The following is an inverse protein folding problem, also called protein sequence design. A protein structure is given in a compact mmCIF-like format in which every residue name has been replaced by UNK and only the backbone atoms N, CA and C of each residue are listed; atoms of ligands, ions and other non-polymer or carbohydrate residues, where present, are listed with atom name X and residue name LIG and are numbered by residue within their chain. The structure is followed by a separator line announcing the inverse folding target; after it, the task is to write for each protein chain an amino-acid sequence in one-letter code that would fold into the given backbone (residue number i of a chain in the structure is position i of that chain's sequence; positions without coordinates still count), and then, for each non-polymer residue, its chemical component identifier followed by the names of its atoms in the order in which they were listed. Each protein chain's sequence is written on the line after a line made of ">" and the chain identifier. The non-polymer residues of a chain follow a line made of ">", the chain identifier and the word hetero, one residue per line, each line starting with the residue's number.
data_IF_268041479349
#
_entry.id   IF_268041479349
#
_cell.length_a   1.000
_cell.length_b   1.000
_cell.length_c   1.000
_cell.angle_alpha   90.00
_cell.angle_beta   90.00
_cell.angle_gamma   90.00
#
_symmetry.space_group_name_H-M   'P 1'
#
loop_
_entity.id
_entity.type
_entity.pdbx_description
1 polymer ?
#
# COMPACT_ATOMS: atom_id res chain seq x y z
N UNK A 1 13.93 57.43 -34.43
CA UNK A 1 13.80 55.97 -34.49
C UNK A 1 14.53 55.76 -33.43
N UNK A 2 15.03 56.48 -32.51
CA UNK A 2 15.92 56.83 -30.93
C UNK A 2 14.72 57.18 -29.88
N UNK A 3 13.48 57.23 -30.13
CA UNK A 3 13.05 58.35 -29.35
C UNK A 3 11.84 56.75 -28.47
N UNK A 4 11.38 55.66 -29.59
CA UNK A 4 11.03 54.37 -29.22
C UNK A 4 11.64 53.16 -28.31
N UNK A 5 12.96 53.63 -28.72
CA UNK A 5 13.69 53.02 -27.99
C UNK A 5 13.52 53.31 -26.32
N UNK A 6 14.14 54.68 -26.03
CA UNK A 6 13.66 55.19 -24.53
C UNK A 6 12.66 54.99 -24.01
N UNK A 7 11.02 54.76 -24.21
CA UNK A 7 10.54 54.52 -23.55
C UNK A 7 10.24 52.88 -23.52
N UNK A 8 10.94 52.02 -24.20
CA UNK A 8 11.36 50.65 -23.65
C UNK A 8 12.27 50.73 -22.40
N UNK A 9 13.27 51.52 -22.67
CA UNK A 9 14.20 51.46 -21.16
C UNK A 9 13.56 52.50 -19.76
N UNK A 10 12.36 52.85 -20.38
CA UNK A 10 11.56 53.44 -18.81
C UNK A 10 11.72 52.55 -17.89
N UNK A 11 12.37 52.82 -16.85
CA UNK A 11 11.69 51.68 -15.70
C UNK A 11 10.41 52.22 -14.95
N UNK A 12 9.35 51.15 -15.00
CA UNK A 12 8.16 51.27 -14.54
C UNK A 12 7.81 50.12 -13.87
N UNK A 13 6.94 50.57 -12.31
CA UNK A 13 7.04 49.43 -11.62
C UNK A 13 6.73 48.31 -12.16
N UNK A 14 5.76 48.22 -12.93
CA UNK A 14 5.01 47.11 -13.44
C UNK A 14 6.06 46.19 -14.41
N UNK A 15 6.88 46.99 -15.40
CA UNK A 15 8.25 46.25 -15.74
C UNK A 15 8.87 45.51 -14.56
N UNK A 16 9.33 45.84 -13.62
CA UNK A 16 10.14 45.41 -12.25
C UNK A 16 9.52 44.41 -11.78
N UNK A 17 7.79 44.56 -11.49
CA UNK A 17 7.21 43.33 -11.19
C UNK A 17 7.17 42.12 -12.07
N UNK A 18 7.01 42.63 -13.23
CA UNK A 18 7.21 41.41 -14.00
C UNK A 18 8.39 40.61 -14.91
N UNK A 19 9.52 41.42 -14.11
CA UNK A 19 10.84 40.83 -14.49
C UNK A 19 10.86 40.11 -13.17
N UNK A 20 10.61 40.86 -11.91
CA UNK A 20 10.27 39.88 -10.74
C UNK A 20 9.99 38.46 -11.10
N UNK A 21 8.75 38.31 -11.59
CA UNK A 21 8.03 37.35 -11.52
C UNK A 21 8.51 36.25 -12.62
N UNK A 22 8.96 37.13 -13.80
CA UNK A 22 9.51 35.86 -14.31
C UNK A 22 10.91 35.62 -14.22
N UNK A 23 11.52 35.93 -13.57
CA UNK A 23 12.78 35.45 -12.85
C UNK A 23 12.61 34.62 -11.88
N UNK A 24 11.79 35.07 -10.76
CA UNK A 24 11.34 33.99 -9.39
C UNK A 24 10.09 32.60 -10.68
N UNK A 25 9.95 32.41 -11.47
CA UNK A 25 9.35 31.12 -12.56
C UNK A 25 10.47 30.39 -12.98
N UNK A 26 11.62 31.47 -13.21
CA UNK A 26 12.86 30.41 -14.13
C UNK A 26 13.30 29.92 -12.99
N UNK A 27 13.62 30.58 -11.38
CA UNK A 27 14.57 30.04 -10.61
C UNK A 27 13.92 28.95 -10.07
N UNK A 28 12.15 28.55 -9.81
CA UNK A 28 11.29 27.74 -9.34
C UNK A 28 11.62 26.25 -10.64
N UNK A 29 11.27 26.93 -12.04
CA UNK A 29 11.77 25.69 -13.15
C UNK A 29 13.27 25.10 -13.17
N UNK A 30 13.88 25.62 -12.62
CA UNK A 30 15.48 25.08 -12.70
C UNK A 30 16.11 24.24 -11.26
N UNK A 31 14.46 24.62 -10.30
CA UNK A 31 14.88 23.69 -9.05
C UNK A 31 15.98 24.33 -8.04
N UNK A 32 16.77 25.74 -8.01
CA UNK A 32 17.77 25.91 -7.53
C UNK A 32 18.29 25.38 -6.41
N UNK A 33 18.86 24.73 -6.05
CA UNK A 33 19.37 24.01 -5.44
C UNK A 33 19.37 24.82 -3.56
N UNK A 34 19.99 26.07 -3.77
CA UNK A 34 19.92 27.00 -2.41
C UNK A 34 18.13 27.32 -1.98
N UNK A 35 17.69 27.72 -2.95
CA UNK A 35 16.08 28.12 -2.63
C UNK A 35 15.47 26.38 -2.18
N UNK A 36 16.10 25.46 -2.49
CA UNK A 36 15.19 24.43 -2.04
C UNK A 36 15.83 23.91 -0.80
N UNK A 37 17.11 24.09 -0.56
CA UNK A 37 17.83 24.20 0.86
C UNK A 37 16.52 24.95 1.96
N UNK A 38 16.60 26.27 1.51
CA UNK A 38 16.04 27.00 2.79
C UNK A 38 14.86 26.92 2.96
N UNK A 39 13.84 26.07 1.74
CA UNK A 39 12.51 25.71 2.06
C UNK A 39 12.34 24.53 2.97
N UNK A 40 13.74 23.54 3.03
CA UNK A 40 13.36 22.50 3.59
C UNK A 40 13.14 22.80 5.18
N UNK A 41 14.52 23.94 5.00
CA UNK A 41 15.05 24.06 6.75
C UNK A 41 13.77 25.23 7.37
N UNK A 42 12.76 25.62 6.34
CA UNK A 42 11.95 26.93 6.78
C UNK A 42 10.46 25.82 7.44
N UNK A 43 11.22 24.44 6.39
CA UNK A 43 9.50 23.32 6.61
C UNK A 43 9.89 22.69 8.12
N UNK A 44 11.27 22.37 8.67
CA UNK A 44 11.92 21.82 9.38
C UNK A 44 11.79 22.63 10.70
N UNK A 45 11.92 24.11 10.54
CA UNK A 45 11.88 25.33 11.60
C UNK A 45 10.44 25.17 11.81
N UNK A 46 9.96 25.07 10.82
CA UNK A 46 7.91 24.95 11.41
C UNK A 46 7.72 23.96 12.09
N UNK A 47 8.20 22.79 11.62
CA UNK A 47 7.61 21.85 12.43
C UNK A 47 8.53 21.84 14.04
N UNK A 48 9.83 22.66 14.00
CA UNK A 48 9.80 22.18 15.45
C UNK A 48 9.34 23.61 16.03
N UNK A 49 9.10 24.61 15.84
CA UNK A 49 8.62 25.49 16.30
C UNK A 49 7.07 25.33 16.66
N UNK A 50 5.97 24.58 15.96
CA UNK A 50 4.78 24.12 16.45
C UNK A 50 4.73 23.38 17.74
N UNK A 51 6.48 22.95 17.95
CA UNK A 51 6.25 21.77 18.99
C UNK A 51 5.50 20.68 18.67
N UNK A 52 5.77 19.79 20.53
CA UNK A 52 5.14 17.92 19.89
C UNK A 52 3.59 18.52 20.45
N UNK A 53 2.63 17.71 19.36
CA UNK A 53 1.31 17.54 19.37
C UNK A 53 1.10 16.43 20.08
N UNK A 54 0.35 16.49 20.87
CA UNK A 54 -0.16 15.25 21.60
C UNK A 54 -0.80 14.20 20.44
N UNK A 55 -0.62 13.19 20.60
CA UNK A 55 -1.69 12.39 19.48
C UNK A 55 -2.88 12.18 20.29
N UNK A 56 -3.78 12.34 19.11
CA UNK A 56 -5.06 12.08 19.05
C UNK A 56 -5.71 10.77 19.62
N UNK A 57 -6.68 10.13 20.28
CA UNK A 57 -7.09 8.78 20.83
C UNK A 57 -7.59 7.99 19.64
N UNK A 58 -8.23 8.97 18.57
CA UNK A 58 -8.59 8.53 17.19
C UNK A 58 -7.53 7.38 16.59
N UNK A 59 -6.46 7.22 16.99
CA UNK A 59 -5.59 6.19 15.99
C UNK A 59 -4.55 5.48 17.10
N UNK A 60 -4.62 4.42 17.12
CA UNK A 60 -3.96 3.11 17.82
C UNK A 60 -3.24 2.27 16.82
N UNK A 61 -1.79 2.27 17.64
CA UNK A 61 -1.16 1.36 16.41
C UNK A 61 -0.92 -0.34 17.49
N UNK A 62 -1.55 -1.30 16.56
CA UNK A 62 -1.55 -2.96 16.91
C UNK A 62 0.23 -3.14 16.65
N UNK A 63 1.02 -2.84 17.37
CA UNK A 63 2.25 -3.75 17.51
C UNK A 63 2.39 -4.98 17.58
N UNK A 64 3.06 -5.56 16.93
CA UNK A 64 3.58 -7.10 17.07
C UNK A 64 4.83 -7.11 18.54
N UNK A 65 4.95 -7.36 19.29
CA UNK A 65 5.58 -7.37 20.41
C UNK A 65 6.05 -8.72 21.00
N UNK A 66 7.24 -9.15 21.73
CA UNK A 66 7.34 -10.44 22.11
C UNK A 66 6.18 -10.61 23.39
N UNK A 67 5.52 -10.13 23.67
CA UNK A 67 4.06 -10.26 24.65
C UNK A 67 3.04 -11.10 23.37
N UNK A 68 2.96 -10.46 22.39
CA UNK A 68 2.15 -10.85 21.54
C UNK A 68 2.58 -12.08 20.75
N UNK A 69 3.70 -12.37 20.33
CA UNK A 69 4.28 -13.45 20.25
C UNK A 69 4.08 -15.05 21.29
N UNK A 70 4.29 -14.39 22.12
CA UNK A 70 4.45 -15.28 23.39
C UNK A 70 2.96 -16.09 23.62
N UNK A 71 1.45 -15.15 23.44
CA UNK A 71 -0.02 -15.44 23.47
C UNK A 71 -0.06 -16.18 22.35
N UNK A 72 0.07 -15.92 20.84
CA UNK A 72 -0.59 -15.57 19.70
C UNK A 72 0.19 -16.85 18.78
N UNK A 73 1.64 -17.33 19.21
CA UNK A 73 2.76 -17.94 18.75
C UNK A 73 3.38 -17.16 18.02
N UNK A 74 4.13 -18.05 17.30
CA UNK A 74 5.53 -17.67 16.31
C UNK A 74 4.90 -16.83 15.03
N UNK A 75 5.61 -15.48 14.88
CA UNK A 75 5.39 -14.85 13.50
C UNK A 75 6.33 -15.78 12.76
N UNK A 76 5.78 -15.63 11.03
CA UNK A 76 3.92 -14.78 10.52
C UNK A 76 3.30 -15.93 10.87
N UNK A 77 2.14 -14.73 11.97
CA UNK A 77 1.14 -15.61 12.42
C UNK A 77 -0.13 -16.45 10.94
N UNK A 78 -0.49 -17.05 11.20
CA UNK A 78 -1.68 -17.28 10.21
C UNK A 78 -2.42 -16.50 9.62
N UNK A 79 -3.19 -16.56 8.50
CA UNK A 79 -4.25 -15.77 7.99
C UNK A 79 -5.92 -15.47 8.79
N UNK A 80 -5.87 -16.80 9.18
CA UNK A 80 -7.12 -16.86 10.60
C UNK A 80 -6.89 -16.26 11.67
N UNK A 81 -5.55 -15.55 11.96
CA UNK A 81 -5.60 -14.90 13.37
C UNK A 81 -5.78 -13.76 13.01
N UNK A 82 -5.15 -12.80 11.72
CA UNK A 82 -5.30 -11.87 11.03
C UNK A 82 -6.50 -11.63 10.53
N UNK A 83 -7.55 -11.96 9.82
CA UNK A 83 -8.95 -12.30 10.18
C UNK A 83 -9.52 -12.00 11.44
N UNK A 84 -9.18 -12.81 12.56
CA UNK A 84 -9.92 -12.21 13.94
C UNK A 84 -9.81 -10.74 14.41
N UNK A 85 -8.55 -10.59 13.97
CA UNK A 85 -8.18 -9.52 14.14
C UNK A 85 -9.14 -8.45 14.10
N UNK A 86 -8.83 -8.67 12.46
CA UNK A 86 -10.09 -7.44 11.52
C UNK A 86 -11.61 -7.67 12.25
N UNK A 87 -11.98 -9.06 12.76
CA UNK A 87 -13.15 -8.73 13.22
C UNK A 87 -13.27 -8.57 14.24
N UNK A 88 -12.66 -8.29 15.17
CA UNK A 88 -12.56 -7.77 16.44
C UNK A 88 -12.30 -6.21 16.04
N UNK A 89 -11.89 -5.96 15.51
CA UNK A 89 -11.37 -3.95 14.94
C UNK A 89 -12.59 -3.60 14.71
N UNK A 90 -13.24 -4.66 13.91
CA UNK A 90 -14.37 -4.02 13.17
C UNK A 90 -16.01 -4.11 14.35
N UNK A 91 -15.92 -4.70 15.06
CA UNK A 91 -16.57 -5.19 16.27
C UNK A 91 -16.70 -3.84 17.40
N UNK A 92 -15.42 -3.65 17.62
CA UNK A 92 -14.90 -2.41 18.62
C UNK A 92 -15.30 -0.76 17.74
N UNK A 93 -15.83 -0.89 16.74
CA UNK A 93 -16.09 0.14 15.80
C UNK A 93 -15.01 1.22 14.97
N UNK A 94 -13.71 0.46 14.72
CA UNK A 94 -12.59 1.38 13.81
C UNK A 94 -13.37 1.58 13.02
N UNK A 95 -13.17 2.80 12.43
CA UNK A 95 -13.40 3.62 11.26
C UNK A 95 -12.50 3.46 9.93
N UNK A 96 -11.33 3.04 10.15
CA UNK A 96 -10.48 2.28 9.28
C UNK A 96 -9.66 1.45 10.01
N UNK A 97 -9.09 0.35 9.50
CA UNK A 97 -8.06 -0.18 9.75
C UNK A 97 -6.75 -0.45 8.36
N UNK A 98 -5.37 -0.12 8.88
CA UNK A 98 -4.82 -0.16 7.91
C UNK A 98 -3.62 -1.34 8.24
N UNK A 99 -3.08 -2.10 7.45
CA UNK A 99 -1.95 -2.98 7.78
C UNK A 99 -0.53 -2.40 7.30
N UNK A 100 0.08 -2.61 8.14
CA UNK A 100 2.15 -2.05 7.84
C UNK A 100 2.11 -3.52 7.38
N UNK A 101 2.04 -4.69 6.62
CA UNK A 101 2.61 -5.93 6.10
C UNK A 101 1.85 -6.12 5.07
N UNK A 102 2.39 -6.87 3.97
CA UNK A 102 1.98 -7.19 2.79
C UNK A 102 1.86 -8.62 2.78
N UNK A 103 0.64 -9.01 2.24
CA UNK A 103 0.23 -10.43 1.90
C UNK A 103 0.62 -10.99 0.46
N UNK A 104 1.93 -10.69 -0.01
CA UNK A 104 2.27 -11.21 -1.08
C UNK A 104 2.00 -12.34 -1.62
N UNK A 105 2.06 -13.45 -0.78
CA UNK A 105 2.29 -14.96 -1.14
C UNK A 105 0.80 -15.46 -0.53
N UNK A 106 0.39 -16.74 -1.18
CA UNK A 106 -0.80 -17.33 -0.51
C UNK A 106 0.02 -18.10 1.16
N UNK A 107 -1.23 -18.25 2.09
CA UNK A 107 -0.73 -18.62 3.15
C UNK A 107 -0.37 -20.10 3.13
N UNK A 108 0.90 -20.76 3.29
CA UNK A 108 1.62 -21.69 3.48
C UNK A 108 0.90 -22.84 4.48
N UNK A 109 -0.01 -23.22 4.30
CA UNK A 109 -1.22 -23.84 5.09
C UNK A 109 -0.94 -25.13 4.96
N UNK A 110 -0.14 -26.34 6.18
CA UNK A 110 0.44 -27.33 5.50
C UNK A 110 -0.96 -28.42 5.38
N UNK A 111 -1.99 -27.82 6.42
CA UNK A 111 -3.29 -28.72 6.37
C UNK A 111 -4.11 -28.62 5.33
N UNK A 112 -4.31 -27.58 4.58
CA UNK A 112 -4.75 -27.31 3.54
C UNK A 112 -4.07 -28.47 2.31
N UNK A 113 -2.51 -28.47 2.16
CA UNK A 113 -1.76 -28.71 1.57
C UNK A 113 -1.84 -30.21 1.26
N UNK A 114 -2.17 -31.03 3.01
CA UNK A 114 -2.50 -32.40 2.86
C UNK A 114 -3.73 -32.68 2.69
N UNK A 115 -4.72 -31.93 2.65
CA UNK A 115 -6.46 -31.91 2.51
C UNK A 115 -6.02 -32.24 0.87
N UNK A 116 -5.57 -31.57 0.01
CA UNK A 116 -5.28 -31.21 -1.21
C UNK A 116 -4.70 -32.76 -2.15
N UNK A 117 -3.64 -33.14 -1.39
CA UNK A 117 -2.91 -34.38 -1.44
C UNK A 117 -4.05 -35.67 -1.39
N UNK A 118 -4.53 -35.71 -0.34
CA UNK A 118 -5.61 -36.59 0.34
C UNK A 118 -6.39 -36.74 -0.94
N UNK A 119 -7.31 -35.29 -1.50
CA UNK A 119 -8.26 -35.12 -2.36
C UNK A 119 -7.49 -36.05 -3.58
N UNK A 120 -6.17 -35.82 -4.08
CA UNK A 120 -5.98 -36.68 -5.33
C UNK A 120 -5.83 -37.99 -5.03
N UNK A 121 -5.03 -38.42 -4.07
CA UNK A 121 -5.46 -39.68 -3.90
C UNK A 121 -6.66 -40.40 -3.63
N UNK A 122 -7.52 -39.86 -2.94
CA UNK A 122 -8.69 -40.33 -3.38
C UNK A 122 -9.84 -40.27 -4.61
N UNK A 123 -9.37 -39.63 -5.08
CA UNK A 123 -9.50 -39.49 -6.84
C UNK A 123 -8.47 -40.14 -7.47
N UNK A 124 -7.48 -40.60 -7.57
CA UNK A 124 -6.94 -41.62 -8.28
C UNK A 124 -6.54 -42.85 -7.88
N UNK A 125 -7.35 -43.40 -6.76
CA UNK A 125 -8.37 -44.76 -6.26
C UNK A 125 -9.68 -44.41 -6.57
N UNK A 126 -10.45 -44.23 -7.42
CA UNK A 126 -11.23 -43.92 -8.06
C UNK A 126 -12.70 -44.16 -6.61
N UNK A 127 -12.26 -43.72 -5.89
CA UNK A 127 -13.55 -43.82 -4.62
C UNK A 127 -14.09 -42.85 -4.72
N UNK A 128 -15.31 -42.98 -4.94
CA UNK A 128 -16.69 -42.31 -5.41
C UNK A 128 -17.66 -41.99 -4.16
N UNK A 129 -17.37 -42.08 -3.10
CA UNK A 129 -18.16 -41.88 -1.76
C UNK A 129 -18.92 -40.23 -1.28
N UNK A 130 -19.47 -40.57 -1.52
CA UNK A 130 -20.14 -38.40 -2.05
C UNK A 130 -20.14 -38.15 -0.19
N UNK A 131 -20.20 -39.04 0.92
CA UNK A 131 -20.04 -38.30 1.82
C UNK A 131 -18.62 -38.34 2.31
N UNK A 132 -17.40 -38.83 1.79
CA UNK A 132 -16.00 -38.48 1.91
C UNK A 132 -16.07 -37.62 1.20
N UNK A 133 -16.22 -37.50 -0.20
CA UNK A 133 -15.77 -36.39 -1.01
C UNK A 133 -16.36 -34.77 -0.33
N UNK A 134 -18.35 -35.02 0.27
CA UNK A 134 -18.64 -33.76 0.49
C UNK A 134 -17.71 -33.93 2.03
N UNK A 135 -17.08 -34.57 2.78
CA UNK A 135 -16.81 -33.85 4.40
C UNK A 135 -14.96 -33.36 4.05
N UNK A 136 -14.27 -34.00 2.71
CA UNK A 136 -13.20 -33.10 2.26
C UNK A 136 -12.97 -31.54 1.51
N UNK A 137 -14.08 -31.74 0.96
CA UNK A 137 -15.07 -30.18 0.49
C UNK A 137 -14.68 -29.07 2.11
N UNK A 138 -15.79 -29.56 2.77
CA UNK A 138 -16.06 -28.70 3.64
C UNK A 138 -14.92 -28.63 4.56
N UNK A 139 -13.85 -29.19 4.84
CA UNK A 139 -12.30 -29.16 5.78
C UNK A 139 -11.64 -28.36 4.60
N UNK A 140 -11.49 -28.61 3.29
CA UNK A 140 -10.68 -27.73 2.59
C UNK A 140 -11.14 -26.53 2.84
N UNK A 141 -12.57 -26.09 2.66
CA UNK A 141 -12.57 -24.70 2.61
C UNK A 141 -12.72 -24.25 4.13
N UNK A 142 -13.02 -25.04 5.40
CA UNK A 142 -12.15 -24.41 6.67
C UNK A 142 -10.73 -24.63 6.70
N UNK A 143 -9.70 -24.71 6.17
CA UNK A 143 -8.34 -24.71 5.81
C UNK A 143 -7.86 -23.35 5.21
N UNK A 144 -8.94 -23.31 4.09
CA UNK A 144 -8.48 -22.30 3.55
C UNK A 144 -8.75 -20.77 3.94
N UNK A 145 -7.35 -20.20 4.48
CA UNK A 145 -7.01 -19.31 5.67
C UNK A 145 -7.10 -18.07 4.58
N UNK A 146 -6.52 -17.96 3.77
CA UNK A 146 -6.61 -16.96 2.89
C UNK A 146 -7.78 -16.28 2.66
N UNK A 147 -8.99 -17.44 2.02
CA UNK A 147 -10.37 -17.44 2.26
C UNK A 147 -11.01 -16.65 2.96
N UNK A 148 -10.53 -17.24 4.51
CA UNK A 148 -11.23 -16.61 5.29
C UNK A 148 -10.92 -15.56 5.79
N UNK A 149 -9.53 -14.79 5.90
CA UNK A 149 -9.35 -13.35 5.73
C UNK A 149 -9.81 -12.10 5.00
N UNK A 150 -10.17 -12.96 3.04
CA UNK A 150 -10.51 -12.42 2.59
C UNK A 150 -11.99 -11.76 2.48
N UNK A 151 -12.85 -12.89 3.16
CA UNK A 151 -14.21 -12.63 3.78
C UNK A 151 -14.25 -11.62 4.99
N UNK A 152 -13.45 -11.70 6.01
CA UNK A 152 -13.45 -10.85 7.10
C UNK A 152 -13.05 -9.14 6.37
N UNK A 153 -12.35 -9.28 5.65
CA UNK A 153 -11.70 -7.59 4.88
C UNK A 153 -12.91 -7.49 3.90
N UNK A 154 -13.80 -7.84 3.01
CA UNK A 154 -14.80 -7.73 2.70
C UNK A 154 -15.98 -7.39 4.12
N UNK A 155 -16.53 -8.30 4.70
CA UNK A 155 -17.27 -7.75 5.82
C UNK A 155 -17.19 -6.10 6.37
N UNK A 156 -15.53 -6.29 6.32
CA UNK A 156 -14.85 -5.16 7.59
C UNK A 156 -15.70 -3.80 6.16
N UNK A 157 -15.09 -4.30 5.05
CA UNK A 157 -15.13 -2.78 4.37
C UNK A 157 -14.53 -1.49 4.34
N UNK A 158 -13.72 -1.45 5.32
CA UNK A 158 -12.66 -0.24 5.87
C UNK A 158 -11.17 -0.99 6.15
N UNK A 159 -10.98 -1.45 5.61
CA UNK A 159 -9.40 -2.68 5.62
C UNK A 159 -8.43 -1.53 4.75
N UNK A 160 -7.32 -1.25 4.74
CA UNK A 160 -6.78 -0.73 3.79
C UNK A 160 -5.33 -1.84 3.57
N UNK A 161 -4.71 -2.81 2.73
CA UNK A 161 -3.83 -3.82 2.76
C UNK A 161 -2.39 -2.71 2.38
N UNK A 162 -1.25 -3.01 2.92
CA UNK A 162 -0.22 -2.62 2.04
C UNK A 162 0.18 -3.42 0.55
N UNK A 163 0.37 -2.52 -0.36
CA UNK A 163 1.06 -2.98 -2.02
C UNK A 163 2.18 -2.24 -1.91
N UNK A 164 3.26 -3.43 -2.48
CA UNK A 164 4.67 -2.80 -3.43
C UNK A 164 4.15 -2.42 -4.60
N UNK A 165 4.93 -1.03 -4.29
CA UNK A 165 5.11 -0.11 -6.22
C UNK A 165 6.55 -0.47 -6.39
N UNK A 166 6.29 -0.64 -7.64
CA UNK A 166 7.88 -1.08 -8.71
C UNK A 166 7.67 0.38 -9.08
N UNK A 167 9.03 1.13 -8.94
CA UNK A 167 9.06 2.67 -9.53
C UNK A 167 9.66 2.50 -10.85
N UNK A 168 11.06 1.60 -10.87
CA UNK A 168 11.60 1.53 -12.08
C UNK A 168 11.95 0.28 -12.69
N UNK A 169 12.00 0.05 -13.87
CA UNK A 169 12.66 -0.95 -14.99
C UNK A 169 12.95 -1.89 -14.32
N UNK A 170 14.13 -1.19 -13.55
CA UNK A 170 15.18 -2.47 -13.19
C UNK A 170 15.33 -2.35 -12.05
N UNK A 171 13.94 -2.46 -11.48
CA UNK A 171 13.02 -3.61 -10.18
C UNK A 171 12.20 -4.52 -10.88
N UNK A 172 11.55 -4.55 -11.88
CA UNK A 172 10.95 -5.42 -12.02
C UNK A 172 11.66 -6.81 -13.42
N UNK A 173 12.81 -6.23 -13.00
CA UNK A 173 13.80 -6.72 -14.38
C UNK A 173 13.83 -8.49 -14.25
N UNK A 174 13.52 -8.74 -13.00
CA UNK A 174 13.48 -10.09 -12.48
C UNK A 174 12.30 -11.07 -13.07
N UNK A 175 10.71 -9.75 -13.21
CA UNK A 175 9.64 -10.58 -13.44
C UNK A 175 9.13 -10.88 -14.67
N UNK A 176 8.41 -12.25 -14.97
CA UNK A 176 8.11 -12.44 -16.18
C UNK A 176 7.03 -11.31 -16.56
N UNK A 177 6.96 -11.10 -18.02
CA UNK A 177 5.68 -10.11 -18.34
C UNK A 177 4.57 -10.77 -18.13
N UNK A 178 4.30 -12.00 -18.02
CA UNK A 178 2.90 -12.52 -17.52
C UNK A 178 3.16 -12.09 -15.62
N UNK A 179 3.97 -11.92 -15.20
CA UNK A 179 3.58 -11.02 -13.47
C UNK A 179 3.43 -9.71 -13.69
N UNK A 180 3.93 -9.30 -14.69
CA UNK A 180 3.78 -7.79 -14.85
C UNK A 180 2.34 -7.55 -15.63
N UNK A 181 1.69 -7.79 -16.14
CA UNK A 181 0.43 -8.04 -16.38
C UNK A 181 -0.58 -8.03 -15.47
N UNK A 182 -0.15 -9.21 -14.64
CA UNK A 182 -1.35 -9.75 -13.91
C UNK A 182 -1.14 -8.82 -12.68
N UNK A 183 -0.06 -7.90 -12.39
CA UNK A 183 -0.02 -7.18 -11.29
C UNK A 183 -0.15 -5.81 -12.14
N UNK A 184 -0.48 -5.39 -13.02
CA UNK A 184 -0.95 -4.29 -13.74
C UNK A 184 -2.66 -4.33 -13.45
N UNK A 185 -3.27 -5.19 -14.34
CA UNK A 185 -4.23 -5.48 -13.71
C UNK A 185 -5.38 -5.38 -12.66
N UNK A 186 -4.44 -5.77 -11.32
CA UNK A 186 -4.80 -5.48 -10.29
C UNK A 186 -5.03 -3.82 -9.59
N UNK A 187 -4.05 -3.14 -10.46
CA UNK A 187 -4.02 -1.45 -9.78
C UNK A 187 -4.66 -0.86 -11.31
N UNK A 188 -5.64 -1.43 -12.34
CA UNK A 188 -6.22 -0.82 -13.54
C UNK A 188 -7.58 0.04 -12.29
N UNK A 189 -7.99 -0.06 -11.46
CA UNK A 189 -8.68 0.36 -11.15
C UNK A 189 -8.71 1.55 -9.99
N UNK A 190 -7.62 1.80 -9.82
CA UNK A 190 -6.80 2.27 -8.80
C UNK A 190 -6.71 3.85 -9.79
N UNK A 191 -6.38 4.74 -8.55
CA UNK A 191 -6.07 6.05 -9.14
C UNK A 191 -4.63 7.02 -9.15
N UNK A 192 -4.31 5.66 -9.40
CA UNK A 192 -2.70 6.17 -10.07
C UNK A 192 -2.34 5.56 -11.40
N UNK A 193 -2.59 6.38 -12.11
CA UNK A 193 -1.39 6.05 -13.60
C UNK A 193 -0.22 5.39 -13.90
N UNK A 194 -0.60 4.09 -14.47
CA UNK A 194 0.64 2.95 -15.13
C UNK A 194 0.98 3.77 -16.09
N UNK A 195 2.48 3.61 -15.74
CA UNK A 195 3.29 4.65 -16.53
C UNK A 195 4.16 2.91 -17.62
N UNK A 196 3.45 3.00 -18.12
CA UNK A 196 3.93 1.57 -19.72
C UNK A 196 5.57 1.81 -19.83
N UNK A 197 6.50 0.88 -19.49
CA UNK A 197 7.54 1.02 -19.99
C UNK A 197 7.55 1.00 -22.05
N UNK A 198 7.57 2.18 -22.42
CA UNK A 198 8.11 2.21 -23.53
C UNK A 198 9.71 2.07 -23.87
#
# INVERSE_FOLDING_TARGET
>A
MHDQLKKIFSISPLKIALLVIFIALIMFYIDVPFLRFMELKALDLRMVSRGTVSPGGETVIAAIDEKSLSELGRWPWPRTTIAKLVDRLKGYGAKAVGFDIVFAEPDENSSLKTLADLSQEVKNLRIQDRRLLGLLRKKKMLADTDAILAKSIERAKNVTLGYFFHLSKKEVAHLTEEDIEAAAENINTSIYQLIRAS
#
